data_IF_963041390381
#
_entry.id   IF_963041390381
#
_cell.length_a   1.000
_cell.length_b   1.000
_cell.length_c   1.000
_cell.angle_alpha   90.00
_cell.angle_beta   90.00
_cell.angle_gamma   90.00
#
_symmetry.space_group_name_H-M   'P 1'
#
loop_
_entity.id
_entity.type
_entity.pdbx_description
1 polymer ?
#
# COMPACT_ATOMS: atom_id res chain seq x y z
N UNK A 1 48.19 57.30 -41.44
CA UNK A 1 48.10 55.75 -41.63
C UNK A 1 46.89 54.82 -41.52
N UNK A 2 45.98 54.49 -41.68
CA UNK A 2 45.15 54.60 -42.97
C UNK A 2 43.50 54.04 -42.51
N UNK A 3 42.23 54.46 -43.24
CA UNK A 3 41.21 53.78 -43.08
C UNK A 3 41.50 52.60 -43.47
N UNK A 4 40.26 51.94 -42.79
CA UNK A 4 38.92 51.13 -43.83
C UNK A 4 38.15 50.29 -43.26
N UNK A 5 36.49 50.83 -43.72
CA UNK A 5 35.47 50.53 -43.37
C UNK A 5 35.30 48.67 -43.63
N UNK A 6 34.09 47.97 -43.26
CA UNK A 6 33.34 47.47 -43.21
C UNK A 6 32.15 47.10 -42.64
N UNK A 7 30.82 47.25 -42.99
CA UNK A 7 29.46 47.27 -41.89
C UNK A 7 28.96 45.79 -42.71
N UNK A 8 28.63 44.57 -41.32
CA UNK A 8 27.44 43.63 -41.41
C UNK A 8 27.54 42.78 -42.55
N UNK A 9 27.14 41.77 -42.04
CA UNK A 9 25.78 40.50 -42.74
C UNK A 9 26.23 39.32 -41.28
N UNK A 10 23.93 39.82 -41.27
CA UNK A 10 23.30 38.63 -40.10
C UNK A 10 23.29 37.47 -41.45
N UNK A 11 24.09 35.91 -40.50
CA UNK A 11 23.02 34.98 -40.72
C UNK A 11 22.89 33.93 -39.77
N UNK A 12 21.63 33.28 -39.52
CA UNK A 12 20.90 31.97 -39.50
C UNK A 12 21.69 31.06 -38.19
N UNK A 13 20.71 31.04 -37.48
CA UNK A 13 20.29 29.73 -36.61
C UNK A 13 21.17 28.73 -36.62
N UNK A 14 21.50 28.01 -35.40
CA UNK A 14 20.77 26.73 -35.38
C UNK A 14 21.60 26.70 -33.13
N UNK A 15 20.31 26.37 -32.66
CA UNK A 15 20.18 25.25 -31.71
C UNK A 15 20.97 25.04 -30.70
N UNK A 16 20.80 25.51 -29.05
CA UNK A 16 21.56 25.04 -27.95
C UNK A 16 19.77 24.94 -27.02
N UNK A 17 19.55 23.66 -26.60
CA UNK A 17 18.73 23.38 -25.69
C UNK A 17 18.68 23.83 -24.42
N UNK A 18 17.73 24.55 -23.76
CA UNK A 18 17.25 25.24 -22.56
C UNK A 18 16.43 24.28 -21.94
N UNK A 19 16.74 23.42 -21.29
CA UNK A 19 15.97 22.57 -20.24
C UNK A 19 15.09 23.45 -19.06
N UNK A 20 14.00 23.54 -19.42
CA UNK A 20 12.64 24.34 -18.73
C UNK A 20 12.27 23.89 -17.49
N UNK A 21 12.56 23.87 -16.62
CA UNK A 21 12.16 23.02 -15.05
C UNK A 21 10.59 22.83 -15.73
N UNK A 22 9.63 21.76 -15.25
CA UNK A 22 8.39 21.81 -15.42
C UNK A 22 8.06 21.60 -13.20
N UNK A 23 7.86 22.54 -12.43
CA UNK A 23 7.38 22.36 -11.75
C UNK A 23 6.37 23.64 -11.48
N UNK A 24 4.86 23.09 -11.44
CA UNK A 24 3.58 23.77 -11.30
C UNK A 24 3.44 24.04 -9.83
N UNK A 25 3.09 25.12 -9.65
CA UNK A 25 2.70 25.45 -7.93
C UNK A 25 1.81 24.99 -7.54
N UNK A 26 1.68 23.68 -6.64
CA UNK A 26 0.52 22.83 -5.92
C UNK A 26 -0.13 24.01 -5.08
N UNK A 27 -0.82 24.40 -5.78
CA UNK A 27 -1.85 25.26 -4.79
C UNK A 27 -2.47 24.57 -3.66
N UNK A 28 -1.96 24.18 -2.45
CA UNK A 28 -2.55 24.24 -1.14
C UNK A 28 -4.19 24.41 -1.21
N UNK A 29 -5.29 23.40 -1.88
CA UNK A 29 -6.84 23.27 -1.38
C UNK A 29 -6.71 23.20 -0.28
N UNK A 30 -7.06 24.14 0.43
CA UNK A 30 -7.88 24.39 1.79
C UNK A 30 -8.99 23.06 1.70
N UNK A 31 -8.87 22.40 2.31
CA UNK A 31 -10.14 21.00 2.40
C UNK A 31 -10.98 21.49 3.54
N UNK A 32 -11.70 22.53 3.65
CA UNK A 32 -13.11 23.48 4.36
C UNK A 32 -14.50 22.43 3.35
N UNK A 33 -14.76 21.45 4.09
CA UNK A 33 -15.57 21.07 3.85
C UNK A 33 -16.63 19.85 4.72
N UNK A 34 -16.81 19.61 5.74
CA UNK A 34 -18.01 19.25 6.00
C UNK A 34 -18.94 18.79 5.07
N UNK A 35 -19.13 17.29 5.27
CA UNK A 35 -20.71 16.84 5.46
C UNK A 35 -20.76 15.52 5.82
N UNK A 36 -20.81 15.51 7.05
CA UNK A 36 -21.86 14.38 8.10
C UNK A 36 -23.20 14.36 7.14
N UNK A 37 -23.17 13.23 6.26
CA UNK A 37 -24.73 12.69 5.98
C UNK A 37 -24.75 11.18 6.70
N UNK A 38 -25.01 11.21 7.52
CA UNK A 38 -25.36 9.88 8.01
C UNK A 38 -26.15 9.47 7.45
N UNK A 39 -26.36 9.03 6.33
CA UNK A 39 -27.42 7.72 5.46
C UNK A 39 -26.10 7.10 5.59
N UNK A 40 -26.75 6.08 6.48
CA UNK A 40 -25.73 4.45 6.72
C UNK A 40 -26.21 3.97 5.31
N UNK A 41 -25.69 4.22 4.47
CA UNK A 41 -25.95 3.50 2.79
C UNK A 41 -25.54 1.92 3.06
N UNK A 42 -26.52 1.36 3.27
CA UNK A 42 -26.81 -0.18 3.25
C UNK A 42 -25.32 -0.65 1.82
N UNK A 43 -24.24 -1.24 2.11
CA UNK A 43 -23.42 -1.59 1.43
C UNK A 43 -24.12 -2.76 0.68
N UNK A 44 -24.34 -2.75 -0.29
CA UNK A 44 -24.99 -4.29 -1.60
C UNK A 44 -23.61 -4.98 -1.70
N UNK A 45 -22.53 -4.48 -1.37
CA UNK A 45 -21.55 -5.20 -1.47
C UNK A 45 -20.90 -6.20 -0.75
N UNK A 46 -21.23 -6.06 0.41
CA UNK A 46 -20.79 -6.65 2.17
C UNK A 46 -21.75 -8.04 2.66
N UNK A 47 -20.79 -9.30 2.51
CA UNK A 47 -22.02 -10.16 3.19
C UNK A 47 -22.35 -9.74 5.00
N UNK A 48 -23.14 -8.66 5.31
CA UNK A 48 -22.88 -8.37 6.71
C UNK A 48 -22.24 -6.48 6.78
N UNK A 49 -22.00 -6.47 8.21
CA UNK A 49 -21.88 -4.71 8.48
C UNK A 49 -20.74 -4.14 7.58
N UNK A 50 -20.54 -3.60 6.87
CA UNK A 50 -20.04 -3.02 5.71
C UNK A 50 -18.43 -2.27 6.36
N UNK A 51 -17.18 -3.06 5.85
CA UNK A 51 -15.95 -3.25 6.38
C UNK A 51 -15.76 -1.52 6.27
N UNK A 52 -15.93 -0.89 5.14
CA UNK A 52 -16.30 1.00 5.62
C UNK A 52 -16.12 1.38 6.60
N UNK A 53 -17.19 1.19 7.74
CA UNK A 53 -17.55 1.48 9.19
C UNK A 53 -16.62 0.88 9.74
N UNK A 54 -15.92 0.03 9.88
CA UNK A 54 -14.23 -0.13 10.55
C UNK A 54 -13.32 0.60 10.17
N UNK A 55 -13.24 1.11 9.07
CA UNK A 55 -12.08 1.85 8.54
C UNK A 55 -12.25 3.69 8.85
N UNK A 56 -11.35 3.90 8.63
CA UNK A 56 -11.00 5.72 8.87
C UNK A 56 -9.43 5.98 7.71
N UNK A 57 -9.56 7.20 7.43
CA UNK A 57 -8.70 7.75 5.93
C UNK A 57 -7.79 8.44 7.07
N UNK A 58 -6.48 7.75 7.15
CA UNK A 58 -5.51 8.79 7.96
C UNK A 58 -4.23 8.66 7.34
N UNK A 59 -3.29 9.51 7.59
CA UNK A 59 -1.83 8.81 7.23
C UNK A 59 -1.22 7.34 8.37
N UNK A 60 -0.33 6.65 7.79
CA UNK A 60 0.07 5.73 8.21
C UNK A 60 1.20 6.76 9.10
N UNK A 61 1.40 5.45 10.15
CA UNK A 61 2.38 5.95 11.38
C UNK A 61 3.92 5.79 10.77
N UNK A 62 3.95 4.99 10.26
CA UNK A 62 5.05 4.29 8.89
C UNK A 62 5.38 5.45 8.11
N UNK A 63 6.47 6.11 7.52
CA UNK A 63 6.47 6.48 6.53
C UNK A 63 7.18 5.47 5.69
N UNK A 64 6.92 6.00 4.02
CA UNK A 64 7.71 5.36 2.48
C UNK A 64 9.06 5.64 2.85
N UNK A 65 9.86 5.41 1.74
CA UNK A 65 11.09 5.46 1.79
C UNK A 65 11.11 7.61 1.24
N UNK A 66 12.69 7.78 1.67
CA UNK A 66 12.18 9.40 2.02
C UNK A 66 12.28 9.99 0.57
N UNK A 67 11.65 11.03 0.85
CA UNK A 67 11.20 11.61 -0.62
C UNK A 67 9.89 11.60 -1.19
N UNK A 68 9.28 10.25 -0.22
CA UNK A 68 7.88 10.41 -0.64
C UNK A 68 6.92 10.93 -0.24
N UNK A 69 5.56 11.53 -1.07
CA UNK A 69 4.60 12.08 -0.19
C UNK A 69 4.06 10.98 0.92
N UNK A 70 3.50 11.46 1.81
CA UNK A 70 2.49 10.65 2.54
C UNK A 70 1.07 10.60 1.78
N UNK A 71 0.94 9.48 1.97
CA UNK A 71 -0.24 8.74 0.98
C UNK A 71 -1.71 8.72 2.23
N UNK A 72 -2.69 9.34 2.58
CA UNK A 72 -4.17 9.05 3.08
C UNK A 72 -4.24 7.51 2.70
N UNK A 73 -4.13 6.77 4.07
CA UNK A 73 -4.42 4.86 3.70
C UNK A 73 -5.68 4.47 4.12
N UNK A 74 -6.32 3.55 3.79
CA UNK A 74 -7.70 2.98 4.63
C UNK A 74 -7.22 2.45 5.65
N UNK A 75 -7.35 2.54 6.66
CA UNK A 75 -6.56 2.38 8.07
C UNK A 75 -7.91 1.80 8.99
N UNK A 76 -7.74 1.04 10.19
CA UNK A 76 -8.86 0.00 11.05
C UNK A 76 -8.68 1.56 11.73
N UNK A 77 -9.88 1.50 12.36
CA UNK A 77 -10.27 2.22 13.74
C UNK A 77 -9.41 1.82 14.79
N UNK A 78 -9.72 0.30 15.06
CA UNK A 78 -9.40 -0.30 15.98
C UNK A 78 -7.99 -1.19 15.71
N UNK A 79 -7.27 -1.25 16.22
CA UNK A 79 -6.07 -2.24 15.95
C UNK A 79 -6.24 -3.33 16.18
N UNK A 80 -5.86 -4.57 15.13
CA UNK A 80 -6.36 -6.08 14.60
C UNK A 80 -5.22 -6.58 15.93
N UNK A 81 -5.48 -7.47 16.89
CA UNK A 81 -4.65 -8.54 17.60
C UNK A 81 -3.56 -8.78 16.66
N UNK A 82 -2.54 -9.13 17.12
CA UNK A 82 -1.72 -9.74 16.12
C UNK A 82 -1.92 -11.34 16.02
N UNK A 83 -2.52 -11.88 17.09
CA UNK A 83 -2.92 -13.36 16.48
C UNK A 83 -3.23 -13.14 15.26
N UNK A 84 -4.28 -12.49 14.75
CA UNK A 84 -5.07 -12.47 13.89
C UNK A 84 -4.72 -11.93 12.23
N UNK A 85 -3.37 -11.31 12.41
CA UNK A 85 -2.17 -11.41 11.10
C UNK A 85 -1.68 -12.88 10.66
N UNK A 86 -1.46 -13.89 11.53
CA UNK A 86 -1.23 -14.91 11.36
C UNK A 86 -2.29 -15.64 10.64
N UNK A 87 -1.69 -16.10 9.03
CA UNK A 87 -2.93 -17.06 8.81
C UNK A 87 -2.87 -18.65 8.72
N UNK A 88 -2.27 -18.84 9.09
CA UNK A 88 -1.58 -20.38 8.56
C UNK A 88 -2.27 -20.98 10.46
N UNK A 89 -2.45 -19.89 11.64
CA UNK A 89 -2.63 -20.49 12.74
C UNK A 89 -4.01 -20.36 13.34
N UNK A 90 -4.73 -20.93 14.09
CA UNK A 90 -5.94 -20.92 14.73
C UNK A 90 -5.74 -19.87 15.88
N UNK A 91 -6.46 -18.86 16.14
CA UNK A 91 -6.46 -17.78 17.07
C UNK A 91 -8.38 -18.02 17.96
N UNK A 92 -8.20 -17.58 19.62
CA UNK A 92 -9.99 -17.04 19.84
C UNK A 92 -10.53 -16.60 19.04
N UNK A 93 -10.31 -15.84 17.81
CA UNK A 93 -10.74 -14.77 17.50
C UNK A 93 -11.10 -15.19 16.09
N UNK A 94 -10.51 -16.12 15.72
CA UNK A 94 -10.87 -16.85 13.93
C UNK A 94 -10.20 -18.16 14.05
N UNK A 95 -10.83 -19.16 13.47
CA UNK A 95 -10.46 -20.47 13.58
C UNK A 95 -9.74 -20.67 11.38
N UNK A 96 -9.98 -20.02 11.17
CA UNK A 96 -9.44 -20.03 9.43
C UNK A 96 -8.02 -20.59 9.55
N UNK A 97 -7.33 -20.90 9.17
CA UNK A 97 -6.28 -21.38 8.75
C UNK A 97 -5.44 -21.74 7.04
N UNK A 98 -6.54 -21.00 6.10
CA UNK A 98 -5.57 -20.93 4.91
C UNK A 98 -7.01 -19.53 4.06
N UNK A 99 -6.10 -19.09 3.39
CA UNK A 99 -6.49 -18.27 2.35
C UNK A 99 -7.92 -18.34 1.66
N UNK A 100 -8.00 -19.70 1.14
CA UNK A 100 -9.69 -20.46 1.01
C UNK A 100 -10.71 -20.32 2.01
N UNK A 101 -10.50 -20.25 3.41
CA UNK A 101 -11.10 -20.41 4.16
C UNK A 101 -12.12 -19.09 4.63
N UNK A 102 -10.87 -17.94 4.53
CA UNK A 102 -11.28 -16.69 4.72
C UNK A 102 -12.41 -16.41 3.50
N UNK A 103 -12.31 -16.65 2.51
CA UNK A 103 -13.23 -16.92 1.31
C UNK A 103 -13.47 -15.12 0.90
N UNK A 104 -12.31 -14.51 0.78
CA UNK A 104 -12.07 -13.15 0.50
C UNK A 104 -13.27 -12.72 -0.95
N UNK A 105 -13.31 -11.71 -1.53
CA UNK A 105 -13.95 -11.58 -2.45
C UNK A 105 -13.02 -11.34 -3.61
N UNK A 106 -11.93 -10.71 -3.07
CA UNK A 106 -10.95 -9.87 -4.03
C UNK A 106 -9.42 -11.40 -4.07
N UNK A 107 -8.83 -11.73 -4.94
CA UNK A 107 -7.99 -12.30 -5.11
C UNK A 107 -7.01 -11.97 -4.31
N UNK A 108 -6.16 -12.79 -3.35
CA UNK A 108 -4.74 -12.37 -3.00
C UNK A 108 -3.97 -11.80 -3.33
N UNK A 109 -3.11 -10.92 -2.80
CA UNK A 109 -1.38 -10.45 -3.62
C UNK A 109 -0.61 -11.43 -2.33
N UNK A 110 0.12 -12.03 -3.11
CA UNK A 110 0.83 -12.95 -2.15
C UNK A 110 2.77 -12.09 -2.42
N UNK A 111 2.85 -11.74 -1.15
CA UNK A 111 4.24 -11.50 -1.01
C UNK A 111 5.74 -12.16 -0.67
N UNK A 112 6.33 -13.28 -1.12
CA UNK A 112 7.43 -13.68 -0.76
C UNK A 112 8.60 -12.61 -0.21
N UNK A 113 9.24 -13.15 1.28
CA UNK A 113 10.66 -12.11 1.09
C UNK A 113 11.01 -13.41 2.65
N UNK A 114 12.28 -13.43 2.36
CA UNK A 114 12.68 -13.87 3.46
C UNK A 114 13.09 -13.11 4.84
N UNK A 115 12.72 -12.00 5.25
CA UNK A 115 12.38 -11.50 6.79
C UNK A 115 11.81 -10.38 6.05
N UNK A 116 11.07 -9.23 7.17
CA UNK A 116 10.00 -8.25 7.35
C UNK A 116 11.39 -7.19 7.12
N UNK A 117 10.92 -5.90 6.08
CA UNK A 117 11.50 -4.97 6.07
C UNK A 117 10.36 -3.39 5.90
N UNK A 118 11.16 -2.52 5.73
CA UNK A 118 10.65 -1.00 5.64
C UNK A 118 10.65 -1.09 4.06
N UNK A 119 10.76 -1.84 3.11
CA UNK A 119 10.74 -1.47 2.00
C UNK A 119 9.06 -2.10 1.46
N UNK A 120 8.93 -2.67 2.37
CA UNK A 120 7.55 -3.68 1.81
C UNK A 120 6.46 -2.81 2.54
N UNK A 121 6.57 -1.27 3.03
CA UNK A 121 5.42 -0.54 3.05
C UNK A 121 5.39 0.12 1.61
N UNK A 122 6.88 0.42 0.74
CA UNK A 122 6.63 0.93 -0.56
C UNK A 122 5.36 0.12 -1.55
N UNK A 123 5.40 -1.04 -0.87
CA UNK A 123 4.18 -2.07 -1.65
C UNK A 123 2.70 -1.94 -1.06
N UNK A 124 2.86 -1.68 0.02
CA UNK A 124 1.55 -1.71 0.90
C UNK A 124 0.53 -0.25 0.79
N UNK A 125 1.68 0.52 1.05
CA UNK A 125 1.02 1.99 1.13
C UNK A 125 -0.35 2.52 -0.21
N UNK A 126 0.84 2.21 -1.50
CA UNK A 126 -0.05 2.18 -2.69
C UNK A 126 -1.00 1.55 -3.55
N UNK A 127 -1.12 0.05 -2.21
CA UNK A 127 -2.28 -0.81 -2.44
C UNK A 127 -3.55 -0.50 -1.24
N UNK A 128 -3.41 0.41 -0.44
CA UNK A 128 -3.82 0.78 0.66
C UNK A 128 -4.21 2.27 0.56
N UNK A 129 -4.45 3.07 -0.63
CA UNK A 129 -4.30 3.94 -0.86
C UNK A 129 -6.30 4.77 -0.76
N UNK A 130 -6.39 5.82 -0.11
CA UNK A 130 -7.91 6.38 0.22
C UNK A 130 -8.50 6.26 -1.38
N UNK A 131 -7.87 6.68 -2.83
CA UNK A 131 -8.38 6.57 -3.44
C UNK A 131 -8.78 5.23 -4.15
N UNK A 132 -8.30 4.25 -3.89
CA UNK A 132 -8.59 2.58 -3.51
C UNK A 132 -9.79 2.57 -3.20
N UNK A 133 -11.24 2.20 -3.81
CA UNK A 133 -12.37 1.25 -3.67
C UNK A 133 -11.97 0.89 -2.55
N UNK A 134 -12.75 0.98 -1.46
CA UNK A 134 -12.79 -0.36 -0.59
C UNK A 134 -12.98 -1.34 -0.70
N UNK A 135 -14.10 -1.66 -1.59
CA UNK A 135 -14.56 -3.52 -1.80
C UNK A 135 -13.20 -3.97 -2.71
N UNK A 136 -12.59 -2.76 -3.26
CA UNK A 136 -12.02 -3.41 -4.50
C UNK A 136 -10.19 -4.09 -4.06
N UNK A 137 -9.91 -3.81 -2.65
CA UNK A 137 -9.09 -4.09 -1.94
C UNK A 137 -8.20 -5.21 -1.96
N UNK A 138 -7.51 -5.97 -2.30
CA UNK A 138 -6.71 -6.65 -2.22
C UNK A 138 -6.46 -7.26 -1.06
N UNK A 139 -6.97 -8.75 -0.67
CA UNK A 139 -5.54 -8.99 0.29
C UNK A 139 -4.47 -9.48 0.73
N UNK A 140 -3.76 -9.02 1.83
CA UNK A 140 -2.04 -9.04 1.02
C UNK A 140 -1.55 -10.16 2.01
N UNK A 141 -0.55 -11.11 1.50
CA UNK A 141 -0.40 -12.15 2.52
C UNK A 141 1.38 -12.05 2.29
N UNK A 142 1.61 -11.88 3.06
CA UNK A 142 3.44 -11.59 3.87
C UNK A 142 3.84 -13.53 3.97
N UNK A 143 4.28 -14.02 2.76
CA UNK A 143 5.24 -15.46 2.95
C UNK A 143 6.17 -15.66 3.38
N UNK A 144 6.97 -15.72 4.71
CA UNK A 144 8.05 -15.60 5.31
C UNK A 144 9.00 -16.52 5.46
N UNK A 145 10.18 -16.18 4.73
CA UNK A 145 11.39 -17.72 4.58
C UNK A 145 12.03 -17.22 5.99
N UNK A 146 11.64 -16.90 7.32
CA UNK A 146 12.33 -16.48 8.09
C UNK A 146 13.41 -17.98 9.01
N UNK A 147 14.44 -17.43 9.31
CA UNK A 147 15.44 -18.85 9.88
C UNK A 147 14.79 -18.83 11.13
N UNK A 148 15.46 -19.70 11.74
CA UNK A 148 15.31 -20.32 13.35
C UNK A 148 15.79 -19.25 14.16
N UNK A 149 16.86 -18.07 13.94
CA UNK A 149 17.35 -17.05 15.03
C UNK A 149 16.26 -16.02 14.27
N UNK A 150 15.66 -15.76 13.29
CA UNK A 150 15.02 -14.26 13.32
C UNK A 150 13.67 -14.31 13.75
N UNK A 151 13.29 -13.38 14.45
CA UNK A 151 12.31 -12.54 15.08
C UNK A 151 11.78 -12.10 14.21
N UNK A 152 10.00 -12.22 14.44
CA UNK A 152 9.72 -11.03 13.51
C UNK A 152 9.53 -9.78 13.92
N UNK A 153 9.50 -8.40 12.84
CA UNK A 153 10.18 -7.24 13.65
C UNK A 153 8.51 -6.78 14.32
N UNK A 154 8.33 -6.64 15.60
CA UNK A 154 7.03 -6.22 16.25
C UNK A 154 6.79 -5.37 16.13
N UNK A 155 7.60 -3.55 16.02
CA UNK A 155 6.57 -2.89 15.46
C UNK A 155 6.48 -2.95 13.92
N UNK A 156 6.63 -3.76 12.84
CA UNK A 156 6.51 -3.66 11.71
C UNK A 156 5.13 -4.27 12.06
N UNK A 157 5.01 -5.46 12.53
CA UNK A 157 3.49 -6.11 12.84
C UNK A 157 2.34 -5.19 13.53
N UNK A 158 2.88 -4.40 14.60
CA UNK A 158 2.45 -3.23 15.25
C UNK A 158 1.92 -2.45 13.66
N UNK A 159 2.78 -2.18 13.28
CA UNK A 159 2.09 -0.90 12.20
C UNK A 159 0.73 -2.39 11.10
N UNK A 160 1.48 -2.94 10.89
CA UNK A 160 0.24 -3.44 9.21
C UNK A 160 -0.87 -4.13 10.14
N UNK A 161 -1.16 -3.95 11.33
CA UNK A 161 -1.84 -4.63 12.06
C UNK A 161 -3.22 -3.60 12.21
N UNK A 162 -2.98 -2.61 11.66
CA UNK A 162 -4.28 -1.23 11.44
C UNK A 162 -4.22 -1.23 9.78
N UNK A 163 -3.75 -1.83 9.26
CA UNK A 163 -4.04 -1.93 7.80
C UNK A 163 -4.91 -3.21 7.31
N UNK A 164 -6.13 -2.90 6.42
CA UNK A 164 -7.41 -3.73 6.53
C UNK A 164 -6.60 -4.67 5.47
N UNK A 165 -6.95 -6.20 6.15
CA UNK A 165 -6.56 -7.84 4.82
C UNK A 165 -5.07 -7.77 4.62
N UNK A 166 -4.43 -7.24 5.62
CA UNK A 166 -3.00 -7.98 5.59
C UNK A 166 -2.51 -9.47 6.85
N UNK A 167 -2.30 -10.12 5.98
CA UNK A 167 -1.79 -11.11 7.06
C UNK A 167 -0.02 -11.68 6.23
N UNK A 168 0.42 -12.89 7.77
CA UNK A 168 1.25 -12.97 7.34
C UNK A 168 1.53 -14.37 7.86
N UNK A 169 2.32 -15.44 7.23
CA UNK A 169 2.57 -16.92 7.36
C UNK A 169 4.16 -17.19 7.25
N UNK A 170 3.91 -18.43 7.83
CA UNK A 170 6.48 -18.64 7.88
C UNK A 170 6.28 -19.58 6.59
N UNK A 171 6.93 -19.54 5.38
CA UNK A 171 6.63 -20.46 4.55
C UNK A 171 7.69 -20.49 3.67
N UNK A 172 8.13 -21.07 2.77
CA UNK A 172 9.16 -21.15 1.48
C UNK A 172 7.95 -21.03 0.04
N UNK A 173 8.39 -20.05 -1.08
CA UNK A 173 7.92 -20.57 -1.79
C UNK A 173 8.23 -21.54 -2.64
N UNK A 174 9.46 -22.12 -2.39
CA UNK A 174 9.85 -23.78 -2.83
C UNK A 174 8.52 -24.40 -2.12
N UNK A 175 7.91 -24.40 -1.33
CA UNK A 175 7.29 -25.42 -0.15
C UNK A 175 5.55 -25.47 -0.83
N UNK A 176 4.95 -26.40 -1.85
CA UNK A 176 3.98 -26.16 -2.59
C UNK A 176 2.36 -26.23 -1.38
N UNK A 177 3.32 -26.65 -0.17
CA UNK A 177 1.61 -26.18 0.64
C UNK A 177 1.74 -24.95 1.21
N UNK A 178 3.07 -24.07 1.97
CA UNK A 178 2.73 -23.37 2.07
C UNK A 178 2.14 -21.86 0.47
N UNK A 179 2.21 -22.52 -0.24
CA UNK A 179 1.39 -21.46 -1.67
C UNK A 179 -0.07 -22.16 -1.90
N UNK A 180 -0.30 -23.57 -1.54
CA UNK A 180 -1.27 -23.87 -1.29
C UNK A 180 -2.38 -23.06 -0.16
N UNK A 181 -1.84 -23.01 1.22
CA UNK A 181 -2.10 -22.21 2.17
C UNK A 181 -2.35 -21.01 1.76
N UNK A 182 -1.23 -19.95 1.33
CA UNK A 182 -1.35 -18.71 0.83
C UNK A 182 -2.85 -18.48 -0.31
N UNK A 183 -3.29 -19.46 -0.95
CA UNK A 183 -3.96 -19.32 -1.95
C UNK A 183 -3.45 -18.83 -3.35
N UNK A 184 -2.33 -19.25 -3.53
CA UNK A 184 -1.89 -19.63 -4.70
C UNK A 184 -2.38 -19.45 -5.95
N UNK A 185 -3.75 -20.63 -5.94
CA UNK A 185 -4.63 -21.23 -6.69
C UNK A 185 -5.74 -19.87 -7.06
N UNK A 186 -6.09 -18.90 -6.66
CA UNK A 186 -6.46 -18.06 -6.32
C UNK A 186 -5.83 -16.54 -6.51
N UNK A 187 -5.04 -16.92 -6.23
CA UNK A 187 -3.89 -14.95 -6.57
C UNK A 187 -4.23 -14.81 -8.18
#
# INVERSE_FOLDING_TARGET
>A
KAADEINLIEVGEHIQSSRRPSIAMVTEGKIDSSSDSDQEEICDKCRGPCIQHKLQRTYPQVRTYIGTSNTVCHMMKEKRSLCCLKLDEKCAHKSATSAHEYQWRNRPIILAADRTSSGMYNLIIPLRAYYRPVHDLHPIILLLELEEQDSLNEAFLDAISYFPDIYWMKGKIGNLDCLLKAGVSSA
#
